data_IF_883205989047
#
_entry.id   IF_883205989047
#
_cell.length_a   1.000
_cell.length_b   1.000
_cell.length_c   1.000
_cell.angle_alpha   90.00
_cell.angle_beta   90.00
_cell.angle_gamma   90.00
#
_symmetry.space_group_name_H-M   'P 1'
#
loop_
_entity.id
_entity.type
_entity.pdbx_description
1 polymer ?
#
# COMPACT_ATOMS: atom_id res chain seq x y z
N UNK A 1 10.25 3.57 -21.01
CA UNK A 1 11.19 3.82 -19.86
C UNK A 1 10.49 3.03 -18.54
N UNK A 2 11.87 2.29 -17.97
CA UNK A 2 11.04 1.63 -16.89
C UNK A 2 11.11 2.29 -16.23
N UNK A 3 10.13 2.01 -14.99
CA UNK A 3 9.79 2.86 -14.13
C UNK A 3 10.93 2.32 -12.73
N UNK A 4 11.59 3.82 -11.94
CA UNK A 4 12.24 3.45 -11.32
C UNK A 4 11.59 2.45 -9.87
N UNK A 5 12.43 1.98 -9.36
CA UNK A 5 12.26 0.44 -8.26
C UNK A 5 11.71 1.47 -7.19
N UNK A 6 10.50 0.76 -6.78
CA UNK A 6 10.14 1.58 -4.70
C UNK A 6 11.53 1.88 -4.37
N UNK A 7 12.35 1.17 -4.28
CA UNK A 7 13.45 1.07 -2.94
C UNK A 7 14.38 2.32 -3.47
N UNK A 8 14.83 2.43 -4.79
CA UNK A 8 15.50 3.21 -5.33
C UNK A 8 14.99 4.75 -4.87
N UNK A 9 13.53 4.86 -5.08
CA UNK A 9 12.65 5.90 -4.48
C UNK A 9 12.53 6.40 -3.13
N UNK A 10 12.83 5.49 -2.50
CA UNK A 10 12.61 5.39 -1.10
C UNK A 10 14.16 5.74 -0.36
N UNK A 11 15.16 5.08 -1.08
CA UNK A 11 16.78 5.76 -0.76
C UNK A 11 16.54 7.02 -1.08
N UNK A 12 16.31 7.43 -2.11
CA UNK A 12 16.32 9.25 -2.55
C UNK A 12 16.27 9.84 -1.94
N UNK A 13 14.53 9.83 -0.69
CA UNK A 13 14.14 10.49 -0.03
C UNK A 13 14.21 10.63 1.29
N UNK A 14 14.42 9.26 1.59
CA UNK A 14 15.20 9.14 2.75
C UNK A 14 16.49 9.14 2.89
N UNK A 15 17.23 10.45 3.47
CA UNK A 15 18.90 9.99 3.58
C UNK A 15 19.56 9.78 4.35
N UNK A 16 18.49 9.25 5.57
CA UNK A 16 19.32 7.76 6.55
C UNK A 16 19.66 6.53 5.71
N UNK A 17 18.76 6.04 4.59
CA UNK A 17 18.58 4.86 3.97
C UNK A 17 20.11 4.77 2.90
N UNK A 18 20.50 6.38 2.86
CA UNK A 18 21.54 6.15 1.55
C UNK A 18 22.85 6.26 2.33
N UNK A 19 23.31 6.04 3.47
CA UNK A 19 24.29 5.35 4.18
C UNK A 19 23.86 3.94 4.72
N UNK A 20 23.22 3.22 4.59
CA UNK A 20 22.60 1.86 5.18
C UNK A 20 24.00 0.79 4.31
N UNK A 21 24.70 0.02 5.18
CA UNK A 21 25.70 -0.87 4.53
C UNK A 21 25.09 -2.12 4.44
N UNK A 22 25.66 -2.74 3.05
CA UNK A 22 25.08 -3.79 2.59
C UNK A 22 24.34 -4.74 3.57
N UNK A 23 25.32 -5.34 4.72
CA UNK A 23 24.49 -6.20 5.10
C UNK A 23 23.49 -5.29 6.74
N UNK A 24 23.31 -4.15 6.62
CA UNK A 24 22.27 -3.39 7.63
C UNK A 24 20.82 -3.35 6.95
N UNK A 25 20.35 -3.46 8.17
CA UNK A 25 18.46 -3.30 8.24
C UNK A 25 18.41 -2.03 8.87
N UNK A 26 17.22 -1.05 8.00
CA UNK A 26 16.47 -0.13 8.62
C UNK A 26 15.16 -0.16 8.51
N UNK A 27 14.86 0.02 10.23
CA UNK A 27 13.48 0.00 10.17
C UNK A 27 13.21 1.23 10.72
N UNK A 28 11.74 2.31 10.17
CA UNK A 28 11.42 3.22 10.37
C UNK A 28 10.38 3.55 10.37
N UNK A 29 9.47 4.64 10.97
CA UNK A 29 7.60 4.74 10.41
C UNK A 29 7.23 5.93 9.46
N UNK A 30 6.89 5.73 8.79
CA UNK A 30 6.11 7.01 8.09
C UNK A 30 4.66 7.02 8.59
N UNK A 31 3.93 8.66 8.57
CA UNK A 31 2.86 9.05 8.96
C UNK A 31 2.39 9.55 7.37
N UNK A 32 1.74 8.81 6.91
CA UNK A 32 1.16 8.63 5.47
C UNK A 32 -0.20 10.11 5.34
N UNK A 33 -0.47 10.48 4.51
CA UNK A 33 -1.85 11.06 4.25
C UNK A 33 -2.79 10.05 4.77
N UNK A 34 -2.96 8.96 4.06
CA UNK A 34 -3.75 7.99 4.34
C UNK A 34 -3.69 6.82 5.52
N UNK A 35 -2.56 6.49 6.24
CA UNK A 35 -2.37 6.08 7.17
C UNK A 35 -1.09 5.95 7.50
N UNK A 36 -0.84 5.11 8.60
CA UNK A 36 0.45 4.69 9.07
C UNK A 36 1.49 3.76 9.10
N UNK A 37 2.65 3.49 8.83
CA UNK A 37 3.25 2.49 7.81
C UNK A 37 4.49 2.08 8.83
N UNK A 38 4.78 1.41 8.97
CA UNK A 38 6.54 0.79 9.41
C UNK A 38 7.21 0.21 8.38
N UNK A 39 7.72 0.44 7.69
CA UNK A 39 8.66 0.16 6.89
C UNK A 39 10.22 -0.50 7.11
N UNK A 40 10.73 -1.71 6.86
CA UNK A 40 11.62 -2.28 6.87
C UNK A 40 12.32 -2.48 5.24
N UNK A 41 13.44 -1.89 5.52
CA UNK A 41 14.62 -2.17 4.25
C UNK A 41 15.62 -2.92 4.59
N UNK A 42 15.83 -4.63 3.98
CA UNK A 42 16.49 -5.62 4.00
C UNK A 42 17.75 -5.31 3.69
N UNK A 43 18.41 -6.21 4.41
CA UNK A 43 19.87 -6.35 3.16
C UNK A 43 20.37 -6.11 1.95
N UNK A 44 21.04 -5.98 1.26
CA UNK A 44 21.74 -5.67 0.05
C UNK A 44 21.58 -7.27 -0.16
N UNK A 45 20.90 -8.09 -1.37
CA UNK A 45 20.88 -9.42 -1.89
C UNK A 45 22.22 -9.71 -2.83
N UNK A 46 22.95 -10.30 -2.19
CA UNK A 46 24.72 -11.01 -3.00
C UNK A 46 24.02 -10.90 -4.75
N UNK A 47 23.06 -11.77 -4.80
CA UNK A 47 22.90 -12.08 -6.06
C UNK A 47 22.60 -11.14 -6.96
N UNK A 48 21.36 -9.87 -6.83
CA UNK A 48 20.92 -9.00 -7.61
C UNK A 48 21.01 -7.92 -7.17
N UNK A 49 21.82 -7.46 -6.15
CA UNK A 49 22.22 -6.19 -5.70
C UNK A 49 20.64 -5.61 -5.36
N UNK A 50 19.79 -6.44 -4.89
CA UNK A 50 18.71 -5.37 -4.73
C UNK A 50 18.29 -5.28 -2.91
N UNK A 51 17.12 -4.61 -2.22
CA UNK A 51 17.17 -4.62 -0.99
C UNK A 51 15.68 -5.11 -1.04
N UNK A 52 15.58 -5.69 -0.05
CA UNK A 52 14.20 -6.39 0.30
C UNK A 52 13.00 -5.16 1.14
N UNK A 53 11.83 -4.82 0.93
CA UNK A 53 11.50 -3.95 1.57
C UNK A 53 10.37 -5.10 2.10
N UNK A 54 9.59 -4.66 3.34
CA UNK A 54 8.61 -4.98 4.17
C UNK A 54 7.69 -4.04 4.85
N UNK A 55 6.47 -3.75 4.33
CA UNK A 55 5.64 -2.92 4.98
C UNK A 55 4.24 -3.52 6.10
N UNK A 56 4.65 -2.97 7.06
CA UNK A 56 3.32 -2.77 8.16
C UNK A 56 3.06 -1.78 8.13
N UNK A 57 1.59 -2.01 8.27
CA UNK A 57 0.85 -0.67 8.57
C UNK A 57 -0.43 -0.45 8.13
N UNK A 58 -1.25 0.15 9.08
CA UNK A 58 -2.68 0.77 8.75
C UNK A 58 -3.01 1.83 7.92
N UNK A 59 -3.89 1.74 7.11
CA UNK A 59 -4.94 2.77 6.33
C UNK A 59 -6.33 2.96 6.80
N UNK A 60 -6.56 4.07 6.77
CA UNK A 60 -7.71 4.51 7.46
C UNK A 60 -8.92 4.46 6.90
N UNK A 61 -9.24 4.92 5.47
CA UNK A 61 -10.12 3.94 4.94
C UNK A 61 -9.46 3.73 3.43
N UNK A 62 -10.32 2.81 2.55
CA UNK A 62 -10.00 2.18 1.34
C UNK A 62 -11.54 2.92 0.74
N UNK A 63 -12.21 3.39 -0.15
CA UNK A 63 -13.16 3.08 -1.20
C UNK A 63 -13.44 2.23 -2.07
N UNK A 64 -13.93 1.82 -2.34
CA UNK A 64 -14.25 0.04 -2.89
C UNK A 64 -15.30 0.53 -3.62
N UNK A 65 -15.11 0.25 -5.57
CA UNK A 65 -16.30 0.01 -6.29
C UNK A 65 -16.30 -1.98 -7.15
N UNK A 66 -16.81 -2.32 -7.32
CA UNK A 66 -16.52 -3.22 -8.25
C UNK A 66 -15.26 -3.37 -9.57
N UNK A 67 -15.10 -2.24 -9.50
CA UNK A 67 -14.01 -2.09 -10.45
C UNK A 67 -12.56 -1.46 -10.04
N UNK A 68 -12.77 -1.34 -8.77
CA UNK A 68 -11.79 -0.66 -8.48
C UNK A 68 -11.70 0.16 -6.91
N UNK A 69 -10.56 0.46 -6.22
CA UNK A 69 -10.13 1.01 -4.77
C UNK A 69 -9.44 2.05 -4.58
N UNK A 70 -9.62 3.28 -4.08
CA UNK A 70 -8.89 4.12 -3.97
C UNK A 70 -9.19 4.76 -2.84
N UNK A 71 -7.93 5.81 -2.31
CA UNK A 71 -7.56 6.40 -1.24
C UNK A 71 -8.98 6.96 -0.65
N UNK A 72 -9.28 7.83 -1.84
CA UNK A 72 -10.25 9.00 -1.55
C UNK A 72 -11.23 8.92 -2.82
N UNK A 73 -12.69 9.31 -2.32
CA UNK A 73 -13.77 9.05 -3.25
C UNK A 73 -13.89 9.88 -4.33
N UNK A 74 -14.19 9.62 -5.78
CA UNK A 74 -14.01 10.87 -7.01
C UNK A 74 -14.74 11.40 -6.60
N UNK A 75 -15.09 12.48 -7.56
CA UNK A 75 -16.05 13.38 -7.49
C UNK A 75 -17.56 12.38 -8.05
N UNK A 76 -17.79 11.74 -8.91
CA UNK A 76 -19.06 11.34 -9.37
C UNK A 76 -19.47 10.43 -8.11
N UNK A 77 -18.82 9.65 -6.93
CA UNK A 77 -19.14 9.27 -6.18
C UNK A 77 -19.31 10.06 -4.91
N UNK A 78 -18.99 11.40 -4.82
CA UNK A 78 -19.53 12.23 -3.93
C UNK A 78 -20.72 12.75 -4.19
N UNK A 79 -20.80 13.33 -5.78
CA UNK A 79 -22.08 13.55 -6.45
C UNK A 79 -23.42 12.80 -6.10
N UNK A 80 -23.11 11.00 -6.29
CA UNK A 80 -23.69 10.11 -5.71
C UNK A 80 -24.11 9.79 -4.66
N UNK A 81 -23.93 10.52 -3.46
CA UNK A 81 -24.00 10.21 -2.18
C UNK A 81 -23.42 8.73 -1.50
N UNK A 82 -21.86 8.35 -2.13
CA UNK A 82 -21.31 7.45 -2.37
C UNK A 82 -21.75 5.84 -2.29
N UNK A 83 -23.36 6.02 -3.41
CA UNK A 83 -24.06 5.06 -4.00
C UNK A 83 -22.90 4.26 -4.60
N UNK A 84 -23.16 2.51 -4.45
CA UNK A 84 -22.29 1.80 -5.62
C UNK A 84 -21.29 2.01 -4.93
N UNK A 85 -20.52 2.09 -3.62
CA UNK A 85 -19.45 2.10 -3.16
C UNK A 85 -19.07 1.62 -1.56
N UNK A 86 -18.41 0.69 -1.36
CA UNK A 86 -17.92 0.20 -0.37
C UNK A 86 -17.10 0.91 0.43
N UNK A 87 -17.70 1.30 1.57
CA UNK A 87 -16.31 2.32 2.77
C UNK A 87 -15.67 0.91 3.64
N UNK A 88 -14.20 0.52 3.42
CA UNK A 88 -12.97 -0.37 3.93
C UNK A 88 -12.79 0.42 5.01
N UNK A 89 -12.61 0.36 6.25
CA UNK A 89 -11.83 1.27 7.32
C UNK A 89 -11.19 0.80 8.07
N UNK A 90 -10.14 1.44 8.65
CA UNK A 90 -9.05 0.52 9.41
C UNK A 90 -8.71 -0.70 9.06
N UNK A 91 -8.25 -0.43 7.80
CA UNK A 91 -7.50 -1.27 6.86
C UNK A 91 -6.08 -1.56 7.25
N UNK A 92 -5.47 -2.71 7.12
CA UNK A 92 -4.01 -2.97 8.24
C UNK A 92 -3.35 -3.81 6.99
N UNK A 93 -2.20 -3.45 6.55
CA UNK A 93 -1.63 -4.14 5.02
C UNK A 93 -0.33 -4.55 5.62
N UNK A 94 -0.09 -6.11 5.16
CA UNK A 94 1.26 -6.62 5.28
C UNK A 94 1.69 -6.54 3.84
N UNK A 95 2.63 -6.23 3.88
CA UNK A 95 3.55 -6.40 2.15
C UNK A 95 4.59 -6.58 2.32
N UNK A 96 5.03 -7.55 1.48
CA UNK A 96 6.57 -8.01 1.23
C UNK A 96 6.73 -7.89 0.20
N UNK A 97 7.86 -7.40 -0.68
CA UNK A 97 8.40 -7.28 -1.90
C UNK A 97 9.85 -7.80 -1.98
N UNK A 98 10.29 -8.80 -2.06
CA UNK A 98 11.73 -9.63 -1.99
C UNK A 98 12.94 -8.46 -2.77
N UNK A 99 12.45 -8.22 -3.94
CA UNK A 99 13.43 -7.05 -4.70
C UNK A 99 13.36 -5.87 -5.00
N UNK A 100 12.51 -5.76 -3.50
CA UNK A 100 12.43 -3.88 -3.59
C UNK A 100 11.64 -2.90 -4.49
N UNK A 101 11.18 -3.74 -5.79
CA UNK A 101 10.74 -3.24 -7.41
C UNK A 101 9.62 -1.99 -7.64
N UNK A 102 8.75 -2.69 -6.81
CA UNK A 102 7.61 -2.42 -6.63
C UNK A 102 6.19 -2.45 -7.09
N UNK A 103 6.43 -3.36 -8.26
CA UNK A 103 5.78 -4.02 -9.20
C UNK A 103 4.70 -4.68 -8.98
N UNK A 104 5.24 -6.24 -7.80
CA UNK A 104 4.13 -7.15 -7.22
C UNK A 104 4.24 -7.74 -5.98
N UNK A 105 3.59 -7.79 -5.46
CA UNK A 105 3.57 -7.67 -3.33
C UNK A 105 3.43 -9.44 -3.78
N UNK A 106 3.86 -10.32 -3.25
CA UNK A 106 3.75 -11.48 -2.53
C UNK A 106 2.99 -11.48 -1.09
N UNK A 107 1.58 -11.73 -1.36
CA UNK A 107 0.77 -12.20 -0.10
C UNK A 107 1.31 -12.92 0.59
N UNK A 108 2.02 -12.78 1.32
CA UNK A 108 2.82 -13.44 2.50
C UNK A 108 1.16 -14.51 3.66
N UNK A 109 0.23 -15.10 3.39
CA UNK A 109 -0.85 -15.82 4.50
C UNK A 109 -1.47 -14.81 5.69
N UNK A 110 -2.60 -14.91 5.58
CA UNK A 110 -3.87 -15.06 4.76
C UNK A 110 -4.25 -13.86 4.25
N UNK A 111 -3.88 -12.64 4.26
CA UNK A 111 -4.56 -11.29 3.73
C UNK A 111 -3.61 -10.27 4.13
N UNK A 112 -3.05 -10.08 2.87
CA UNK A 112 -2.34 -8.85 2.70
C UNK A 112 -2.94 -7.28 2.53
N UNK A 113 -4.36 -7.87 3.21
CA UNK A 113 -5.29 -6.60 3.45
C UNK A 113 -6.56 -6.78 4.24
N UNK A 114 -6.33 -6.18 5.15
CA UNK A 114 -8.23 -6.63 5.62
C UNK A 114 -8.51 -5.40 6.38
N UNK A 115 -9.53 -4.87 6.29
CA UNK A 115 -10.47 -4.17 6.52
C UNK A 115 -11.44 -4.94 7.74
N UNK A 116 -11.17 -4.19 9.24
CA UNK A 116 -11.31 -4.02 10.54
C UNK A 116 -13.27 -3.95 10.25
N UNK A 117 -13.61 -3.31 9.52
CA UNK A 117 -15.00 -2.60 8.92
C UNK A 117 -15.31 -2.15 7.82
N UNK A 118 -16.54 -2.89 7.42
CA UNK A 118 -17.16 -1.92 5.93
C UNK A 118 -18.14 -1.78 5.83
N UNK A 119 -18.79 -0.48 5.69
CA UNK A 119 -19.32 0.52 5.23
C UNK A 119 -20.45 0.05 3.94
N UNK A 120 -21.28 -0.97 3.65
CA UNK A 120 -21.97 -1.00 2.72
C UNK A 120 -22.88 0.25 2.02
N UNK A 121 -22.43 1.03 0.80
CA UNK A 121 -23.32 2.10 0.37
C UNK A 121 -23.66 1.39 -1.26
N UNK A 122 -23.26 0.06 -1.86
CA UNK A 122 -23.91 -0.51 -2.79
C UNK A 122 -24.48 -1.14 -3.02
N UNK A 123 -25.16 -1.55 -1.96
CA UNK A 123 -26.40 -2.54 -2.12
C UNK A 123 -26.27 -4.10 -1.92
N UNK A 124 -27.13 -4.60 -2.68
CA UNK A 124 -26.24 -6.14 -2.91
C UNK A 124 -25.66 -6.30 -3.77
N UNK A 125 -24.68 -5.27 -4.56
CA UNK A 125 -23.31 -5.79 -4.74
C UNK A 125 -22.36 -4.97 -4.08
N UNK A 126 -22.50 -4.77 -2.52
CA UNK A 126 -21.33 -4.30 -1.69
C UNK A 126 -21.36 -5.98 -1.28
N UNK A 127 -22.07 -6.76 -1.50
CA UNK A 127 -21.12 -8.17 -0.89
C UNK A 127 -20.58 -8.67 -1.70
N UNK A 128 -20.61 -8.50 -3.15
CA UNK A 128 -20.24 -8.98 -4.47
C UNK A 128 -18.49 -8.16 -4.16
N UNK A 129 -18.50 -6.84 -3.71
CA UNK A 129 -16.96 -6.17 -3.55
C UNK A 129 -16.53 -6.72 -2.62
N UNK A 130 -16.81 -6.95 -1.59
CA UNK A 130 -16.31 -7.14 -0.37
C UNK A 130 -15.69 -8.92 -0.09
N UNK A 131 -16.61 -9.68 -0.81
CA UNK A 131 -16.21 -10.97 -1.50
C UNK A 131 -15.09 -10.71 -2.07
N UNK A 132 -15.15 -10.31 -3.58
CA UNK A 132 -14.30 -10.17 -4.18
C UNK A 132 -12.46 -9.06 -3.95
N UNK A 133 -12.80 -8.89 -2.81
CA UNK A 133 -11.80 -8.31 -1.91
C UNK A 133 -10.84 -9.07 -1.48
N UNK A 134 -11.41 -10.05 -0.39
CA UNK A 134 -10.70 -10.95 0.23
C UNK A 134 -9.31 -11.96 -0.43
N UNK A 135 -10.13 -12.36 -2.28
CA UNK A 135 -9.07 -13.19 -2.88
C UNK A 135 -9.13 -12.49 -4.39
N UNK A 136 -8.68 -11.18 -4.52
CA UNK A 136 -8.35 -10.54 -5.54
C UNK A 136 -7.27 -10.07 -5.70
N UNK A 137 -5.61 -10.59 -6.09
CA UNK A 137 -4.37 -10.16 -6.16
C UNK A 137 -4.08 -8.79 -6.62
N UNK A 138 -5.31 -7.97 -7.53
CA UNK A 138 -5.71 -6.87 -8.04
C UNK A 138 -5.96 -5.95 -7.15
N UNK A 139 -6.18 -6.41 -6.34
CA UNK A 139 -7.18 -4.94 -5.43
C UNK A 139 -6.09 -4.93 -4.58
N UNK A 140 -4.90 -6.16 -4.22
CA UNK A 140 -3.95 -5.87 -3.05
C UNK A 140 -2.88 -5.38 -3.93
N UNK A 141 -2.59 -5.65 -4.87
CA UNK A 141 -2.12 -4.61 -6.38
C UNK A 141 -2.06 -3.02 -6.09
N UNK A 142 -3.45 -2.77 -5.77
CA UNK A 142 -4.19 -1.55 -5.91
C UNK A 142 -3.59 -0.96 -4.78
N UNK A 143 -3.85 -1.65 -3.58
CA UNK A 143 -3.56 -0.93 -2.28
C UNK A 143 -2.24 -0.69 -2.02
N UNK A 144 -1.77 -1.35 -2.76
CA UNK A 144 -0.11 -1.24 -2.83
C UNK A 144 0.90 -0.62 -3.34
N UNK A 145 0.16 -0.12 -4.35
CA UNK A 145 0.16 1.08 -5.02
C UNK A 145 -0.22 2.43 -4.42
N UNK A 146 -1.12 2.54 -3.71
CA UNK A 146 -1.84 3.66 -2.83
C UNK A 146 -1.21 3.57 -1.96
N UNK A 147 -0.44 2.73 -1.05
CA UNK A 147 0.79 2.68 0.30
C UNK A 147 2.11 3.05 -0.20
N UNK A 148 2.64 2.83 -1.28
CA UNK A 148 3.52 3.16 -1.89
C UNK A 148 3.72 4.96 -1.90
N UNK A 149 3.01 5.09 -2.76
CA UNK A 149 2.19 6.55 -3.74
C UNK A 149 2.42 7.49 -1.95
N UNK A 150 1.70 6.70 -1.28
CA UNK A 150 1.29 7.48 0.29
C UNK A 150 2.73 8.11 0.79
N UNK A 151 3.39 6.99 0.86
CA UNK A 151 4.86 7.15 2.00
C UNK A 151 5.76 7.85 0.76
N UNK A 152 6.02 7.56 -0.13
CA UNK A 152 6.91 8.42 -1.23
C UNK A 152 5.76 9.93 -0.87
N UNK A 153 4.72 10.34 -0.91
CA UNK A 153 4.64 11.76 -1.31
C UNK A 153 5.08 12.56 0.56
N UNK A 154 4.67 11.79 1.45
CA UNK A 154 4.84 11.86 3.22
C UNK A 154 6.45 12.18 2.94
N UNK A 155 7.09 11.59 2.35
CA UNK A 155 8.88 11.95 2.56
C UNK A 155 9.22 13.02 1.78
N UNK A 156 8.24 13.67 0.70
CA UNK A 156 8.55 14.99 0.31
C UNK A 156 8.24 15.77 0.91
N UNK A 157 7.34 16.03 1.71
CA UNK A 157 6.95 17.30 2.43
C UNK A 157 7.53 17.56 3.20
N UNK A 158 8.97 16.70 4.13
CA UNK A 158 9.19 17.23 4.72
C UNK A 158 10.85 17.94 5.04
N UNK A 159 10.92 18.76 4.17
CA UNK A 159 11.57 19.97 3.76
C UNK A 159 11.09 21.33 2.98
#
# INVERSE_FOLDING_TARGET
MDRPKFVTNLIRRQKGLASLKHKEVAIFNIDGTYGTYQIKVGPVDPMNHSRSIEIVGQIHHLFATKNNIHPLPTRQEIDNNLRGTVIMRDVTVHLFDEKGQGIAVQIKQPNGIHPMKNINLAGEDGDKIITGLGTNEKMANEAYRIVQEDILKSLQLKY
#
